data_IF_946524549108
#
_entry.id   IF_946524549108
#
_cell.length_a   1.000
_cell.length_b   1.000
_cell.length_c   1.000
_cell.angle_alpha   90.00
_cell.angle_beta   90.00
_cell.angle_gamma   90.00
#
_symmetry.space_group_name_H-M   'P 1'
#
loop_
_entity.id
_entity.type
_entity.pdbx_description
1 polymer ?
#
# COMPACT_ATOMS: atom_id res chain seq x y z
N UNK A 1 -27.54 13.91 -0.64
CA UNK A 1 -26.51 14.02 -1.02
C UNK A 1 -25.58 14.00 0.63
N UNK A 2 -25.18 13.02 1.07
CA UNK A 2 -24.15 12.96 2.25
C UNK A 2 -23.21 14.04 2.08
N UNK A 3 -22.55 14.86 3.10
CA UNK A 3 -21.15 15.10 2.67
C UNK A 3 -20.41 14.10 2.48
N UNK A 4 -18.94 14.14 1.28
CA UNK A 4 -17.79 13.26 1.41
C UNK A 4 -17.17 13.28 2.93
N UNK A 5 -16.76 12.83 3.55
CA UNK A 5 -15.98 12.28 4.92
C UNK A 5 -14.80 13.52 4.23
N UNK A 6 -14.17 13.84 5.73
CA UNK A 6 -13.07 14.71 5.45
C UNK A 6 -12.09 13.09 5.79
N UNK A 7 -11.47 13.51 4.59
CA UNK A 7 -10.01 12.43 4.44
C UNK A 7 -8.66 13.28 5.10
N UNK A 8 -8.00 12.87 5.47
CA UNK A 8 -6.84 13.75 5.54
C UNK A 8 -5.34 12.65 4.47
N UNK A 9 -5.26 13.99 3.92
CA UNK A 9 -4.31 13.23 2.64
C UNK A 9 -2.57 14.06 3.40
N UNK A 10 -1.63 13.14 3.21
CA UNK A 10 -0.12 12.73 4.26
C UNK A 10 0.46 12.50 2.40
N UNK A 11 1.18 14.02 2.01
CA UNK A 11 2.17 13.23 1.06
C UNK A 11 2.95 13.00 2.02
N UNK A 12 4.17 12.12 1.68
CA UNK A 12 5.28 11.20 2.17
C UNK A 12 6.84 11.65 1.11
N UNK A 13 6.03 11.98 -0.11
CA UNK A 13 7.05 12.48 -0.94
C UNK A 13 7.96 11.06 -1.86
N UNK A 14 9.27 11.09 -1.80
CA UNK A 14 10.11 9.53 -1.96
C UNK A 14 10.22 8.73 -0.85
N UNK A 15 9.25 7.50 -0.90
CA UNK A 15 9.64 6.89 0.85
C UNK A 15 10.39 5.10 0.31
N UNK A 16 11.36 4.69 0.56
CA UNK A 16 11.43 2.98 0.79
C UNK A 16 10.21 2.26 1.18
N UNK A 17 9.57 1.09 0.49
CA UNK A 17 8.88 0.47 0.62
C UNK A 17 8.35 -0.57 1.62
N UNK A 18 9.17 -0.44 2.11
CA UNK A 18 9.29 -1.31 3.68
C UNK A 18 8.70 -0.76 4.51
N UNK A 19 9.39 0.82 4.71
CA UNK A 19 9.11 1.78 5.51
C UNK A 19 7.39 2.48 5.59
N UNK A 20 7.52 2.46 4.52
CA UNK A 20 5.88 3.12 4.04
C UNK A 20 4.79 1.47 4.28
N UNK A 21 5.38 0.20 4.39
CA UNK A 21 4.81 -0.90 4.66
C UNK A 21 4.35 -0.74 5.98
N UNK A 22 5.72 -0.58 6.81
CA UNK A 22 5.30 -0.56 8.25
C UNK A 22 4.49 0.53 8.55
N UNK A 23 4.70 2.00 8.41
CA UNK A 23 3.93 3.01 8.51
C UNK A 23 2.01 2.60 8.00
N UNK A 24 1.81 2.12 7.42
CA UNK A 24 0.23 1.71 6.81
C UNK A 24 0.20 0.38 7.85
N UNK A 25 0.28 -0.27 8.04
CA UNK A 25 0.61 -1.43 9.10
C UNK A 25 0.03 -0.88 10.67
N UNK A 26 0.91 0.35 10.67
CA UNK A 26 0.47 1.11 12.38
C UNK A 26 -0.14 2.21 12.41
N UNK A 27 -0.63 2.75 10.55
CA UNK A 27 -2.26 3.18 10.95
C UNK A 27 -3.61 2.78 10.70
N UNK A 28 -3.16 1.23 10.31
CA UNK A 28 -4.24 0.90 10.45
C UNK A 28 -4.58 0.15 11.61
N UNK A 29 -3.73 -0.56 12.46
CA UNK A 29 -3.90 -0.43 14.38
C UNK A 29 -4.68 0.61 14.54
N UNK A 30 -4.13 1.93 14.09
CA UNK A 30 -4.73 3.25 15.32
C UNK A 30 -5.84 3.99 14.61
N UNK A 31 -6.25 3.09 13.40
CA UNK A 31 -7.73 3.72 12.87
C UNK A 31 -8.59 2.64 13.34
N UNK A 32 -8.47 1.11 13.21
CA UNK A 32 -9.23 0.45 13.44
C UNK A 32 -9.48 0.51 15.51
N UNK A 33 -8.53 0.56 16.02
CA UNK A 33 -9.00 1.04 17.20
C UNK A 33 -9.66 2.72 17.59
N UNK A 34 -9.56 3.32 16.80
CA UNK A 34 -10.56 4.57 16.48
C UNK A 34 -9.69 6.10 16.93
N UNK A 35 -8.43 5.81 17.27
CA UNK A 35 -7.28 6.60 17.45
C UNK A 35 -7.09 7.41 16.65
N UNK A 36 -7.48 7.49 15.49
CA UNK A 36 -7.13 8.43 14.44
C UNK A 36 -8.52 8.29 13.37
N UNK A 37 -8.89 9.65 12.29
CA UNK A 37 -9.84 9.69 11.15
C UNK A 37 -9.07 9.04 10.00
N UNK A 38 -9.86 8.57 9.19
CA UNK A 38 -9.41 8.15 7.85
C UNK A 38 -8.41 9.03 6.58
N UNK A 39 -6.99 7.99 6.15
CA UNK A 39 -6.05 8.89 6.11
C UNK A 39 -6.00 8.18 4.47
N UNK A 40 -5.81 9.31 3.85
CA UNK A 40 -5.02 8.77 2.70
C UNK A 40 -3.10 9.19 2.06
N UNK A 41 -2.98 8.15 2.05
CA UNK A 41 -1.10 8.37 2.00
C UNK A 41 -0.53 8.31 0.31
N UNK A 42 0.18 9.43 0.07
CA UNK A 42 0.33 9.59 -1.15
C UNK A 42 1.86 10.18 -1.14
N UNK A 43 2.07 9.29 -1.54
CA UNK A 43 3.97 9.15 -2.25
C UNK A 43 4.38 8.26 -3.32
N UNK A 44 5.80 8.38 -3.88
CA UNK A 44 6.66 7.62 -4.61
C UNK A 44 7.45 6.54 -4.02
N UNK A 45 7.45 5.62 -4.40
CA UNK A 45 8.61 4.87 -4.26
C UNK A 45 9.94 4.89 -5.22
N UNK A 46 11.00 4.70 -4.49
CA UNK A 46 12.63 4.08 -5.00
C UNK A 46 12.37 2.68 -5.82
N UNK A 47 13.18 2.46 -6.94
CA UNK A 47 12.47 1.32 -7.71
C UNK A 47 12.87 0.11 -7.27
N UNK A 48 11.23 -0.96 -7.22
CA UNK A 48 10.94 -2.33 -6.75
C UNK A 48 10.12 -2.77 -7.00
N UNK A 49 10.01 -4.11 -6.81
CA UNK A 49 9.12 -4.88 -7.22
C UNK A 49 8.87 -5.27 -6.25
N UNK A 50 7.45 -5.31 -6.02
CA UNK A 50 6.73 -6.31 -4.61
C UNK A 50 5.91 -7.56 -6.29
N UNK A 51 5.80 -8.67 -5.05
CA UNK A 51 5.55 -9.98 -5.07
C UNK A 51 4.06 -10.48 -4.11
N UNK A 52 2.79 -10.39 -5.00
CA UNK A 52 1.49 -10.44 -4.12
C UNK A 52 1.45 -12.22 -4.11
N UNK A 53 0.57 -12.64 -3.01
CA UNK A 53 0.04 -13.54 -3.06
C UNK A 53 -0.47 -14.85 -4.03
N UNK A 54 -0.47 -14.59 -5.36
CA UNK A 54 -0.74 -14.93 -6.32
C UNK A 54 0.11 -15.01 -7.75
N UNK A 55 1.35 -14.50 -7.00
CA UNK A 55 2.83 -14.96 -7.36
C UNK A 55 3.28 -16.24 -7.49
N UNK A 56 3.12 -17.36 -8.58
CA UNK A 56 3.33 -18.74 -8.34
C UNK A 56 4.30 -19.17 -8.70
N UNK A 57 5.48 -18.37 -9.37
CA UNK A 57 6.82 -18.69 -9.61
C UNK A 57 7.72 -17.49 -9.63
N UNK A 58 9.22 -18.06 -8.80
CA UNK A 58 10.26 -16.82 -8.81
C UNK A 58 10.61 -16.34 -9.99
N UNK A 59 10.59 -17.21 -11.65
CA UNK A 59 11.24 -17.05 -12.64
C UNK A 59 9.94 -16.15 -13.51
N UNK A 60 8.75 -15.76 -12.66
CA UNK A 60 7.69 -14.36 -13.28
C UNK A 60 8.47 -13.25 -13.39
N UNK A 61 9.57 -12.91 -12.50
CA UNK A 61 10.51 -11.59 -12.61
C UNK A 61 12.04 -11.85 -13.13
N UNK A 62 12.23 -12.16 -14.90
CA UNK A 62 13.12 -12.57 -15.47
C UNK A 62 14.01 -11.47 -15.07
N UNK A 63 15.07 -11.22 -14.52
CA UNK A 63 16.14 -10.82 -14.58
C UNK A 63 16.03 -8.71 -13.41
N UNK A 64 15.93 -8.64 -12.41
CA UNK A 64 15.62 -7.38 -11.80
C UNK A 64 16.65 -6.43 -11.54
N UNK A 65 17.84 -7.39 -12.26
CA UNK A 65 19.24 -6.40 -11.98
C UNK A 65 19.40 -6.09 -10.49
N UNK A 66 19.67 -4.53 -9.99
CA UNK A 66 20.11 -4.33 -8.41
C UNK A 66 18.32 -3.95 -7.89
N UNK A 67 17.47 -4.05 -8.97
CA UNK A 67 16.28 -3.50 -7.45
C UNK A 67 15.46 -4.46 -6.67
N UNK A 68 15.04 -3.53 -5.87
CA UNK A 68 14.42 -4.27 -4.64
C UNK A 68 13.68 -5.25 -5.04
N UNK A 69 13.28 -6.50 -4.33
CA UNK A 69 12.41 -7.17 -4.51
C UNK A 69 11.69 -8.10 -3.38
N UNK A 70 10.24 -7.53 -3.21
CA UNK A 70 9.77 -7.48 -1.89
C UNK A 70 8.47 -8.46 -2.00
N UNK A 71 8.40 -9.34 -1.20
CA UNK A 71 6.83 -10.77 -0.48
C UNK A 71 5.58 -9.67 -0.17
N UNK A 72 4.89 -9.52 -0.39
CA UNK A 72 3.80 -9.25 -0.19
C UNK A 72 2.68 -9.71 0.48
N UNK A 73 2.12 -9.01 1.31
CA UNK A 73 0.21 -10.16 1.36
C UNK A 73 -1.17 -9.66 0.43
N UNK A 74 -0.53 -8.69 -0.41
CA UNK A 74 -1.70 -8.02 -1.49
C UNK A 74 -2.12 -9.02 -2.44
N UNK A 75 -2.90 -9.06 -3.05
CA UNK A 75 -3.88 -9.68 -4.18
C UNK A 75 -2.96 -9.49 -5.47
N UNK A 76 -3.40 -10.32 -6.21
CA UNK A 76 -2.12 -10.41 -7.52
C UNK A 76 -1.19 -10.66 -7.63
N UNK A 77 -0.20 -10.78 -9.21
CA UNK A 77 0.80 -10.60 -9.37
C UNK A 77 2.23 -9.83 -8.85
N UNK A 78 2.92 -10.16 -9.65
CA UNK A 78 4.18 -8.85 -9.40
C UNK A 78 3.91 -7.16 -10.45
N UNK A 79 4.19 -6.51 -9.15
CA UNK A 79 4.59 -4.99 -9.81
C UNK A 79 5.42 -4.32 -10.05
N UNK A 80 5.83 -3.34 -10.00
CA UNK A 80 6.29 -2.18 -10.26
C UNK A 80 6.02 -1.05 -9.85
N UNK A 81 7.28 -0.34 -8.62
CA UNK A 81 7.09 0.78 -8.86
C UNK A 81 8.04 1.71 -8.92
N UNK A 82 8.59 3.02 -8.90
CA UNK A 82 9.65 4.01 -9.13
C UNK A 82 9.07 5.32 -9.28
N UNK A 83 10.27 5.84 -9.13
CA UNK A 83 9.94 7.45 -9.38
C UNK A 83 9.91 7.87 -10.74
N UNK A 84 8.15 8.62 -10.35
CA UNK A 84 7.20 9.28 -11.34
C UNK A 84 5.89 8.48 -11.28
N UNK A 85 6.03 7.42 -10.54
CA UNK A 85 4.74 6.79 -10.31
C UNK A 85 4.24 6.99 -9.24
N UNK A 86 2.87 8.19 -8.90
CA UNK A 86 2.15 8.14 -7.83
C UNK A 86 1.27 6.74 -7.16
N UNK A 87 1.93 6.62 -5.62
CA UNK A 87 1.20 5.49 -5.45
C UNK A 87 0.58 6.52 -4.19
N UNK A 88 -0.83 5.81 -3.92
CA UNK A 88 -1.68 6.02 -3.01
C UNK A 88 -2.03 4.69 -2.16
N UNK A 89 -2.33 4.88 -0.97
CA UNK A 89 -2.79 3.97 -0.09
C UNK A 89 -3.78 4.71 1.17
N UNK A 90 -5.08 4.43 0.94
CA UNK A 90 -6.44 4.37 1.70
C UNK A 90 -6.38 4.09 2.70
N UNK A 91 -5.99 4.46 4.09
CA UNK A 91 -6.45 3.91 5.53
C UNK A 91 -7.53 3.87 5.75
N UNK A 92 -8.79 3.27 5.20
CA UNK A 92 -9.91 3.70 5.57
C UNK A 92 -10.45 2.38 6.39
N UNK A 93 -11.66 2.95 7.61
CA UNK A 93 -12.82 1.83 8.23
C UNK A 93 -13.79 1.64 7.04
N UNK A 94 -13.90 0.42 6.72
CA UNK A 94 -15.00 -0.27 5.55
C UNK A 94 -16.39 -0.62 6.75
N UNK A 95 -17.07 -0.56 6.03
CA UNK A 95 -18.37 -1.67 6.54
C UNK A 95 -18.14 -2.88 6.80
N UNK A 96 -18.76 -3.32 7.70
CA UNK A 96 -18.48 -5.30 7.28
C UNK A 96 -19.27 -5.40 6.10
N UNK A 97 -19.97 -5.24 5.55
CA UNK A 97 -20.72 -5.73 4.19
C UNK A 97 -19.80 -5.19 2.46
N UNK A 98 -18.37 -4.14 2.91
CA UNK A 98 -17.75 -3.80 2.26
C UNK A 98 -16.00 -4.50 2.16
N UNK A 99 -15.69 -5.57 3.03
CA UNK A 99 -14.70 -6.32 3.37
C UNK A 99 -14.76 -7.62 2.47
N UNK A 100 -13.62 -7.50 1.98
CA UNK A 100 -13.58 -8.92 0.98
C UNK A 100 -13.16 -10.25 1.99
N UNK A 101 -12.20 -9.72 3.48
CA UNK A 101 -12.36 -10.74 4.48
C UNK A 101 -12.68 -9.94 6.07
N UNK A 102 -13.44 -10.57 6.37
CA UNK A 102 -13.48 -10.46 7.69
C UNK A 102 -12.34 -9.45 8.82
#
# INVERSE_FOLDING_TARGET
>A
MSALPDVKVKDLGVIEYQKAHDLQKRLVEQREAGAIDDCLLMLEHPHVFTRGRKARDKSDLLNPGNISVVSVERGGEITYHGPGQIVAYPIFRLNEDERDAP
#
